data_IF_316825560533
#
_entry.id   IF_316825560533
#
_cell.length_a   1.000
_cell.length_b   1.000
_cell.length_c   1.000
_cell.angle_alpha   90.00
_cell.angle_beta   90.00
_cell.angle_gamma   90.00
#
_symmetry.space_group_name_H-M   'P 1'
#
loop_
_entity.id
_entity.type
_entity.pdbx_description
1 polymer ?
#
# COMPACT_ATOMS: atom_id res chain seq x y z
N UNK A 1 -1.17 13.03 -34.30
CA UNK A 1 -1.51 13.69 -33.09
C UNK A 1 -1.72 12.25 -32.05
N UNK A 2 -0.78 12.12 -31.59
CA UNK A 2 -1.06 10.98 -30.48
C UNK A 2 -1.38 11.36 -29.29
N UNK A 3 -2.45 11.22 -29.06
CA UNK A 3 -3.45 11.53 -27.36
C UNK A 3 -2.92 10.62 -26.30
N UNK A 4 -2.33 11.71 -25.60
CA UNK A 4 -1.71 10.81 -24.00
C UNK A 4 -2.86 11.01 -23.43
N UNK A 5 -3.33 9.44 -23.14
CA UNK A 5 -4.33 9.36 -21.90
C UNK A 5 -3.98 9.56 -20.76
N UNK A 6 -4.71 9.88 -19.82
CA UNK A 6 -4.78 10.59 -18.27
C UNK A 6 -5.35 9.73 -17.22
N UNK A 7 -4.39 9.83 -16.35
CA UNK A 7 -4.67 9.41 -15.16
C UNK A 7 -6.08 8.25 -14.65
N UNK A 8 -5.93 7.37 -14.21
CA UNK A 8 -6.72 6.68 -13.22
C UNK A 8 -6.59 7.01 -11.90
N UNK A 9 -7.11 7.95 -11.18
CA UNK A 9 -6.70 7.80 -9.59
C UNK A 9 -7.17 6.72 -8.92
N UNK A 10 -6.27 6.15 -8.32
CA UNK A 10 -6.13 4.99 -7.47
C UNK A 10 -5.60 5.45 -6.49
N UNK A 11 -6.78 5.54 -5.05
CA UNK A 11 -6.14 5.84 -3.93
C UNK A 11 -5.49 5.00 -3.23
N UNK A 12 -4.23 4.38 -2.73
CA UNK A 12 -3.44 3.40 -2.59
C UNK A 12 -3.46 3.87 -1.15
N UNK A 13 -4.46 2.80 -0.53
CA UNK A 13 -4.51 3.39 0.84
C UNK A 13 -3.26 2.91 1.57
N UNK A 14 -2.23 4.05 1.92
CA UNK A 14 -0.82 4.35 2.98
C UNK A 14 -1.20 2.77 4.14
N UNK A 15 -0.99 1.93 4.38
CA UNK A 15 -1.09 1.38 5.26
C UNK A 15 0.32 1.76 6.36
N UNK A 16 -0.31 2.14 7.56
CA UNK A 16 0.75 2.42 8.95
C UNK A 16 0.50 1.20 9.76
N UNK A 17 1.52 -0.19 9.37
CA UNK A 17 1.58 -0.52 10.27
C UNK A 17 2.11 -0.36 11.93
N UNK A 18 0.73 -0.40 12.62
CA UNK A 18 0.85 -0.08 13.98
C UNK A 18 1.60 -0.91 15.10
N UNK A 19 2.79 -1.34 15.39
CA UNK A 19 2.84 -2.01 16.40
C UNK A 19 2.33 -1.45 17.62
N UNK A 20 1.35 -2.53 17.87
CA UNK A 20 1.11 -2.23 19.74
C UNK A 20 2.46 -2.70 20.40
N UNK A 21 3.29 -1.74 21.07
CA UNK A 21 4.34 -1.94 21.81
C UNK A 21 3.62 -1.14 23.47
N UNK A 22 3.39 -2.52 24.22
CA UNK A 22 3.39 -2.41 25.76
C UNK A 22 4.24 -2.01 26.05
N UNK A 23 4.51 -0.24 26.66
CA UNK A 23 5.86 0.02 26.34
C UNK A 23 5.80 -0.16 28.81
N UNK A 24 6.59 -1.26 29.11
CA UNK A 24 7.03 -1.09 30.27
C UNK A 24 8.52 -0.77 30.20
N UNK A 25 8.36 1.10 30.42
CA UNK A 25 10.12 1.37 31.19
C UNK A 25 10.82 0.31 31.76
N UNK A 26 11.89 -0.28 31.10
CA UNK A 26 13.25 -1.05 31.95
C UNK A 26 14.05 -0.73 31.10
N UNK A 27 14.94 -0.03 31.55
CA UNK A 27 16.70 -0.20 30.42
C UNK A 27 17.20 -1.55 30.17
N UNK A 28 16.89 -2.19 29.25
CA UNK A 28 17.43 -4.05 29.10
C UNK A 28 18.14 -3.31 27.83
N UNK A 29 19.34 -3.01 27.73
CA UNK A 29 19.74 -2.99 26.70
C UNK A 29 20.25 -4.67 26.09
N UNK A 30 19.68 -5.17 25.26
CA UNK A 30 19.71 -7.23 25.29
C UNK A 30 21.53 -6.65 24.82
N UNK A 31 22.01 -7.65 25.78
CA UNK A 31 23.47 -7.99 26.00
C UNK A 31 23.82 -9.19 24.53
N UNK A 32 23.99 -8.26 24.03
CA UNK A 32 24.64 -8.97 21.98
C UNK A 32 25.92 -9.71 22.77
N UNK A 33 26.39 -9.30 23.62
CA UNK A 33 28.27 -9.99 23.45
C UNK A 33 28.88 -8.89 22.53
N UNK A 34 28.38 -8.08 21.93
CA UNK A 34 29.42 -7.49 20.65
C UNK A 34 29.65 -6.21 21.63
N UNK A 35 31.13 -5.74 21.39
CA UNK A 35 31.88 -4.42 22.01
C UNK A 35 32.27 -3.70 20.51
N UNK A 36 32.83 -2.37 20.83
CA UNK A 36 32.93 -1.47 19.54
C UNK A 36 33.31 -1.99 18.43
N UNK A 37 31.83 -2.16 17.83
CA UNK A 37 31.05 -1.96 16.20
C UNK A 37 31.21 -1.01 15.46
N UNK A 38 31.87 -1.73 14.06
CA UNK A 38 31.52 0.16 13.49
C UNK A 38 30.37 0.39 12.60
N UNK A 39 29.32 -0.39 13.04
CA UNK A 39 27.64 0.25 12.63
C UNK A 39 27.12 0.64 14.21
N UNK A 40 26.20 1.37 13.82
CA UNK A 40 25.43 2.44 14.45
C UNK A 40 23.59 1.43 15.14
N UNK A 41 23.18 1.03 15.47
CA UNK A 41 22.27 0.67 16.01
C UNK A 41 21.07 1.38 15.43
N UNK A 42 20.40 0.63 14.68
CA UNK A 42 19.14 1.61 13.92
C UNK A 42 19.20 2.70 12.69
N UNK A 43 20.82 2.25 12.39
CA UNK A 43 21.50 3.14 10.99
C UNK A 43 21.70 1.96 9.84
N UNK A 44 21.64 2.11 8.49
CA UNK A 44 21.80 1.39 7.39
C UNK A 44 23.47 1.55 7.16
N UNK A 45 24.19 0.55 7.19
CA UNK A 45 25.56 0.64 6.13
C UNK A 45 25.11 0.95 4.76
N UNK A 46 26.44 1.64 4.09
CA UNK A 46 26.16 2.02 2.87
C UNK A 46 27.23 1.09 2.13
N UNK A 47 26.89 0.59 1.07
CA UNK A 47 27.76 -0.44 0.21
C UNK A 47 27.78 -0.12 -1.17
N UNK A 48 28.59 0.18 -1.99
CA UNK A 48 28.41 0.79 -3.29
C UNK A 48 28.55 -0.22 -4.61
N UNK A 49 28.26 0.06 -5.35
CA UNK A 49 28.23 -1.34 -5.88
C UNK A 49 29.74 -1.83 -6.33
N UNK A 50 29.71 -3.52 -6.55
CA UNK A 50 30.66 -4.09 -7.01
C UNK A 50 31.91 -3.92 -6.03
N UNK A 51 31.80 -3.46 -4.66
CA UNK A 51 32.83 -3.42 -3.77
C UNK A 51 32.45 -3.86 -2.17
N UNK A 52 33.21 -4.69 -1.82
CA UNK A 52 33.38 -5.07 -0.42
C UNK A 52 33.01 -4.29 0.42
N UNK A 53 32.35 -4.53 1.84
CA UNK A 53 31.99 -3.82 3.12
C UNK A 53 33.07 -4.83 3.83
N UNK A 54 33.52 -4.32 4.53
CA UNK A 54 34.45 -4.50 6.00
C UNK A 54 34.04 -3.93 7.11
N UNK A 55 33.14 -4.92 7.78
CA UNK A 55 32.28 -4.55 9.79
C UNK A 55 33.14 -4.95 10.62
N UNK A 56 33.77 -4.44 11.25
CA UNK A 56 34.53 -5.05 12.53
C UNK A 56 33.66 -4.43 14.28
N UNK A 57 33.84 -5.62 15.09
CA UNK A 57 33.58 -5.74 16.44
C UNK A 57 34.55 -6.58 17.53
N UNK A 58 33.95 -6.59 18.54
CA UNK A 58 34.68 -7.64 19.19
C UNK A 58 33.70 -8.28 19.90
N UNK A 59 33.79 -10.00 19.96
CA UNK A 59 32.62 -10.95 20.32
C UNK A 59 33.23 -11.49 21.75
N UNK A 60 32.36 -11.41 22.22
CA UNK A 60 32.45 -12.06 23.66
C UNK A 60 32.74 -13.72 24.13
N UNK A 61 32.72 -14.55 23.06
CA UNK A 61 32.42 -15.70 22.71
C UNK A 61 32.47 -16.04 21.16
N UNK A 62 32.59 -17.82 20.82
CA UNK A 62 32.16 -17.75 19.04
C UNK A 62 31.14 -17.12 18.60
N UNK A 63 31.12 -16.89 17.78
CA UNK A 63 30.11 -16.13 17.15
C UNK A 63 30.00 -16.74 15.11
N UNK A 64 28.68 -16.82 14.64
CA UNK A 64 28.37 -16.86 13.57
C UNK A 64 27.13 -16.06 12.88
N UNK A 65 27.99 -15.58 12.21
CA UNK A 65 26.71 -14.73 11.25
C UNK A 65 25.85 -15.32 9.84
N UNK A 66 24.87 -14.85 9.37
CA UNK A 66 23.73 -15.19 8.24
C UNK A 66 23.19 -13.34 7.48
N UNK A 67 22.93 -14.00 6.82
CA UNK A 67 22.42 -13.01 6.13
C UNK A 67 20.59 -13.68 6.16
N UNK A 68 20.20 -12.83 7.05
CA UNK A 68 18.44 -12.73 6.96
C UNK A 68 17.66 -12.72 6.05
N UNK A 69 17.93 -11.50 5.01
CA UNK A 69 17.19 -11.17 4.11
C UNK A 69 18.02 -10.64 3.42
N UNK A 70 17.68 -10.56 1.68
CA UNK A 70 18.68 -10.41 0.84
C UNK A 70 20.06 -11.30 0.17
N UNK A 71 20.14 -12.20 0.61
CA UNK A 71 20.91 -13.26 0.48
C UNK A 71 21.20 -13.68 -0.57
N UNK A 72 20.04 -13.13 -1.73
CA UNK A 72 20.28 -13.22 -3.25
C UNK A 72 21.17 -12.15 -3.97
N UNK A 73 21.49 -11.30 -3.35
CA UNK A 73 22.14 -10.07 -4.07
C UNK A 73 23.59 -9.95 -2.40
N UNK A 74 23.51 -10.28 -1.78
CA UNK A 74 24.26 -9.77 -0.01
C UNK A 74 24.94 -11.12 -0.19
N UNK A 75 26.33 -11.02 0.04
CA UNK A 75 26.98 -12.63 0.50
C UNK A 75 27.78 -12.24 1.71
N UNK A 76 27.87 -12.92 2.82
CA UNK A 76 29.21 -12.74 3.36
C UNK A 76 30.59 -13.87 3.00
N UNK A 77 31.33 -13.30 2.90
CA UNK A 77 32.98 -13.56 3.11
C UNK A 77 33.50 -14.77 4.08
N UNK A 78 32.74 -14.15 5.57
CA UNK A 78 33.40 -14.55 6.78
C UNK A 78 31.93 -15.30 7.58
N UNK A 79 31.79 -16.08 7.91
CA UNK A 79 30.23 -16.54 8.44
C UNK A 79 30.05 -16.43 10.13
N UNK A 80 32.06 -17.34 10.52
CA UNK A 80 31.84 -17.35 11.86
C UNK A 80 33.31 -16.62 12.21
N UNK A 81 33.58 -16.20 13.64
CA UNK A 81 34.79 -16.57 14.19
C UNK A 81 34.77 -16.85 16.10
N UNK A 82 35.85 -16.70 16.42
CA UNK A 82 36.45 -17.04 17.51
C UNK A 82 36.25 -15.69 18.60
N UNK A 83 35.81 -15.58 19.84
CA UNK A 83 36.16 -14.87 20.98
C UNK A 83 37.37 -13.59 20.81
N UNK A 84 37.15 -12.35 20.75
CA UNK A 84 38.07 -11.31 20.31
C UNK A 84 37.47 -10.27 18.99
N UNK A 85 38.61 -9.74 18.65
CA UNK A 85 38.71 -8.53 17.75
C UNK A 85 37.92 -9.46 16.12
N UNK A 86 36.80 -9.26 15.65
CA UNK A 86 36.45 -9.87 14.51
C UNK A 86 36.19 -8.52 13.50
N UNK A 87 36.06 -9.61 11.95
CA UNK A 87 36.13 -8.71 11.03
C UNK A 87 35.41 -9.60 9.80
N UNK A 88 33.74 -9.17 9.78
CA UNK A 88 33.11 -9.42 9.00
C UNK A 88 32.95 -9.19 7.60
N UNK A 89 33.16 -9.32 6.67
CA UNK A 89 33.27 -9.41 5.09
C UNK A 89 32.23 -9.79 4.13
N UNK A 90 31.25 -8.48 3.79
CA UNK A 90 30.17 -9.01 2.56
C UNK A 90 30.45 -8.06 1.23
N UNK A 91 30.47 -9.16 0.83
CA UNK A 91 30.33 -8.57 -0.80
C UNK A 91 29.04 -8.81 -1.89
N UNK A 92 28.56 -8.03 -2.46
CA UNK A 92 27.60 -7.88 -3.48
C UNK A 92 27.77 -8.21 -4.47
N UNK A 93 27.30 -8.72 -5.25
CA UNK A 93 27.33 -10.10 -6.28
C UNK A 93 27.03 -9.64 -7.70
N UNK A 94 25.56 -8.56 -7.44
CA UNK A 94 25.33 -7.65 -8.85
C UNK A 94 25.12 -6.36 -8.45
N UNK A 95 24.36 -5.60 -9.47
CA UNK A 95 24.23 -4.26 -9.28
C UNK A 95 22.85 -4.21 -9.16
N UNK A 96 22.28 -3.00 -8.72
CA UNK A 96 20.55 -2.91 -8.92
C UNK A 96 20.50 -1.43 -9.01
N UNK A 97 19.47 -1.27 -9.68
CA UNK A 97 18.71 -0.30 -10.20
C UNK A 97 18.22 0.68 -9.53
N UNK A 98 17.49 -0.22 -8.13
CA UNK A 98 16.51 0.61 -7.31
C UNK A 98 17.11 0.08 -5.93
N UNK A 99 17.54 1.16 -4.87
CA UNK A 99 17.75 1.01 -3.64
C UNK A 99 17.23 -0.48 -2.85
N UNK A 100 18.24 -1.42 -2.60
CA UNK A 100 17.81 -2.77 -1.92
C UNK A 100 18.52 -2.66 -0.53
N UNK A 101 17.93 -3.24 0.44
CA UNK A 101 18.70 -3.27 1.61
C UNK A 101 18.66 -5.09 2.57
N UNK A 102 19.79 -5.25 2.67
CA UNK A 102 19.93 -6.89 3.22
C UNK A 102 20.16 -6.89 4.59
N UNK A 103 19.30 -7.28 5.43
CA UNK A 103 19.81 -7.82 6.90
C UNK A 103 20.76 -8.99 7.41
N UNK A 104 21.64 -8.32 8.71
CA UNK A 104 22.58 -9.51 8.79
C UNK A 104 22.61 -9.84 10.10
N UNK A 105 22.46 -11.24 10.42
CA UNK A 105 22.36 -11.47 12.13
C UNK A 105 23.53 -11.96 12.28
N UNK A 106 23.92 -11.52 13.83
CA UNK A 106 25.41 -12.64 14.22
C UNK A 106 24.83 -13.16 15.58
N UNK A 107 25.02 -14.09 15.71
CA UNK A 107 24.72 -14.91 17.01
C UNK A 107 26.28 -15.31 17.59
N UNK A 108 26.41 -14.78 19.23
CA UNK A 108 27.49 -15.20 19.68
C UNK A 108 26.97 -16.36 21.02
N UNK A 109 27.53 -16.69 21.21
CA UNK A 109 27.45 -18.00 22.27
C UNK A 109 26.80 -18.09 23.29
N UNK A 110 26.14 -18.14 24.03
CA UNK A 110 25.44 -17.37 25.25
C UNK A 110 25.13 -16.00 25.03
N UNK A 111 24.71 -15.32 24.06
CA UNK A 111 24.51 -14.13 24.04
C UNK A 111 22.74 -13.59 23.29
N UNK A 112 21.84 -12.59 23.15
CA UNK A 112 21.33 -12.56 22.50
C UNK A 112 21.97 -11.93 20.57
N UNK A 113 21.04 -12.43 19.97
CA UNK A 113 21.23 -12.13 18.36
C UNK A 113 21.13 -10.58 18.41
N UNK A 114 22.50 -9.95 17.69
CA UNK A 114 22.32 -8.84 17.21
C UNK A 114 22.34 -8.49 15.61
N UNK A 115 21.89 -7.97 15.37
CA UNK A 115 21.46 -7.41 13.64
C UNK A 115 22.17 -6.02 13.35
N UNK A 116 22.26 -5.79 11.90
CA UNK A 116 22.38 -4.84 11.48
C UNK A 116 21.95 -4.44 9.66
N UNK A 117 21.75 -3.30 9.23
CA UNK A 117 21.14 -3.52 7.74
C UNK A 117 22.25 -2.96 7.00
N UNK A 118 21.95 -3.55 5.78
CA UNK A 118 23.21 -2.77 4.46
C UNK A 118 22.49 -2.40 3.61
N UNK A 119 22.50 -0.97 2.89
CA UNK A 119 21.90 -0.81 1.60
C UNK A 119 22.70 -0.38 1.10
N UNK A 120 22.81 -1.29 -0.31
CA UNK A 120 23.17 -1.19 -1.95
C UNK A 120 22.06 0.08 -2.47
N UNK A 121 22.83 1.64 -2.75
CA UNK A 121 22.12 2.07 -3.59
C UNK A 121 22.00 1.62 -4.89
N UNK A 122 20.90 2.11 -5.66
CA UNK A 122 20.40 1.88 -7.41
C UNK A 122 21.74 2.41 -7.48
N UNK A 123 21.81 2.24 -9.26
CA UNK A 123 22.69 2.59 -9.86
C UNK A 123 21.58 3.64 -10.77
N UNK A 124 21.45 4.54 -11.45
CA UNK A 124 20.57 4.81 -12.48
C UNK A 124 20.83 4.18 -13.59
N UNK A 125 19.98 3.84 -13.77
CA UNK A 125 19.93 2.84 -15.63
C UNK A 125 20.43 4.18 -16.49
N UNK A 126 21.23 3.79 -17.43
CA UNK A 126 21.85 4.32 -18.25
C UNK A 126 20.59 4.85 -19.47
N UNK A 127 20.24 5.95 -19.16
CA UNK A 127 18.93 6.50 -19.62
C UNK A 127 18.31 5.81 -21.31
N UNK A 128 16.97 5.73 -21.49
CA UNK A 128 16.77 5.51 -22.58
C UNK A 128 16.23 6.96 -23.34
N UNK A 129 16.28 6.74 -24.19
CA UNK A 129 15.63 8.02 -25.18
C UNK A 129 14.39 8.14 -24.90
N UNK A 130 13.55 7.13 -24.60
CA UNK A 130 12.09 7.26 -24.07
C UNK A 130 11.73 8.00 -22.97
N UNK A 131 12.98 8.10 -21.67
CA UNK A 131 13.20 8.04 -20.29
C UNK A 131 12.87 9.92 -21.03
N UNK A 132 13.88 10.11 -21.88
CA UNK A 132 14.09 11.50 -21.73
C UNK A 132 13.16 12.33 -22.51
N UNK A 133 12.14 11.57 -23.15
CA UNK A 133 10.93 12.01 -23.74
C UNK A 133 9.84 12.19 -23.10
N UNK A 134 9.81 11.30 -22.05
CA UNK A 134 8.83 11.28 -20.35
C UNK A 134 9.43 12.48 -19.70
N UNK A 135 10.42 12.58 -19.24
CA UNK A 135 11.25 13.76 -18.39
C UNK A 135 10.84 15.19 -18.81
N UNK A 136 10.88 15.36 -20.52
CA UNK A 136 10.41 16.46 -20.85
C UNK A 136 9.17 16.66 -21.05
N UNK A 137 8.09 15.86 -21.20
CA UNK A 137 6.59 15.94 -21.33
C UNK A 137 6.40 16.59 -20.02
N UNK A 138 6.77 15.56 -18.61
CA UNK A 138 6.30 15.40 -17.03
C UNK A 138 7.18 16.92 -16.78
N UNK A 139 8.00 17.51 -17.19
CA UNK A 139 7.99 18.77 -16.80
C UNK A 139 7.56 20.17 -17.41
N UNK A 140 7.28 19.42 -18.65
CA UNK A 140 6.19 20.85 -19.13
C UNK A 140 4.91 20.92 -18.93
N UNK A 141 4.58 19.35 -18.43
CA UNK A 141 3.15 19.60 -17.47
C UNK A 141 2.94 20.00 -16.19
N UNK A 142 4.62 19.95 -15.71
CA UNK A 142 4.09 20.16 -13.98
C UNK A 142 4.42 21.80 -13.70
N UNK A 143 5.35 22.44 -14.92
CA UNK A 143 5.37 23.77 -15.44
C UNK A 143 3.97 24.15 -15.14
N UNK A 144 3.36 23.84 -16.25
CA UNK A 144 2.07 24.45 -16.65
C UNK A 144 1.02 23.98 -15.31
N UNK A 145 0.93 22.96 -14.86
CA UNK A 145 -0.08 22.07 -14.41
C UNK A 145 -0.21 21.45 -13.16
N UNK A 146 0.96 22.08 -12.35
CA UNK A 146 1.05 21.82 -10.91
C UNK A 146 0.80 22.52 -9.95
N UNK A 147 0.03 22.27 -9.32
CA UNK A 147 -0.96 23.05 -7.67
C UNK A 147 0.45 24.21 -7.35
N UNK A 148 1.46 23.27 -7.31
CA UNK A 148 3.21 25.08 -6.60
C UNK A 148 3.56 24.41 -8.16
N UNK A 149 3.31 25.30 -9.37
CA UNK A 149 3.83 25.54 -10.34
C UNK A 149 4.80 26.48 -10.23
N UNK A 150 4.55 27.74 -8.95
CA UNK A 150 5.79 28.61 -8.74
C UNK A 150 6.86 28.45 -8.55
N UNK A 151 7.03 27.47 -7.59
CA UNK A 151 8.30 26.84 -6.71
C UNK A 151 9.00 26.06 -7.69
N UNK A 152 8.34 24.71 -8.53
CA UNK A 152 8.56 23.83 -9.46
C UNK A 152 9.53 24.53 -10.44
N UNK A 153 8.76 25.89 -11.34
CA UNK A 153 9.42 26.58 -12.44
C UNK A 153 11.36 26.72 -12.03
N UNK A 154 11.42 26.99 -10.91
CA UNK A 154 12.66 27.26 -10.20
C UNK A 154 13.56 26.58 -10.44
N UNK A 155 13.59 24.71 -10.09
CA UNK A 155 14.24 23.65 -9.97
C UNK A 155 14.88 23.89 -11.13
N UNK A 156 16.15 23.60 -11.08
CA UNK A 156 17.35 22.83 -11.86
C UNK A 156 17.44 21.64 -12.11
N UNK A 157 16.47 20.99 -12.97
CA UNK A 157 16.20 19.05 -13.34
C UNK A 157 16.83 19.00 -13.96
N UNK A 158 17.37 17.53 -13.70
CA UNK A 158 18.51 16.75 -15.14
C UNK A 158 17.50 15.77 -15.23
N UNK A 159 17.34 16.06 -16.34
CA UNK A 159 16.43 14.75 -17.42
C UNK A 159 17.34 14.10 -17.43
N UNK A 160 18.40 13.78 -17.57
CA UNK A 160 19.51 12.73 -17.55
C UNK A 160 19.01 11.37 -16.45
N UNK A 161 17.79 11.18 -15.89
CA UNK A 161 17.50 10.50 -14.97
C UNK A 161 16.30 9.76 -15.40
N UNK A 162 15.99 8.30 -14.83
CA UNK A 162 15.30 7.52 -15.08
C UNK A 162 13.79 8.00 -14.63
N UNK A 163 12.84 8.04 -15.37
CA UNK A 163 11.50 8.61 -15.24
C UNK A 163 11.11 8.68 -13.73
N UNK A 164 10.76 8.19 -13.09
CA UNK A 164 10.39 7.69 -11.90
C UNK A 164 11.26 8.55 -10.80
N UNK A 165 12.92 8.30 -11.02
CA UNK A 165 13.63 9.28 -10.24
C UNK A 165 13.90 10.68 -10.35
N UNK A 166 13.50 11.52 -11.83
CA UNK A 166 13.44 12.47 -12.09
C UNK A 166 12.15 12.77 -11.95
N UNK A 167 10.70 12.09 -11.55
CA UNK A 167 9.37 12.68 -10.99
C UNK A 167 9.96 12.97 -9.49
N UNK A 168 9.89 11.78 -9.02
CA UNK A 168 10.17 11.73 -6.97
C UNK A 168 11.27 12.96 -6.74
N UNK A 169 12.44 12.95 -7.37
CA UNK A 169 13.40 14.31 -6.43
C UNK A 169 12.93 15.43 -7.14
N UNK A 170 12.37 15.55 -7.98
CA UNK A 170 11.64 16.79 -8.46
C UNK A 170 10.75 17.47 -7.12
N UNK A 171 9.61 16.96 -7.34
CA UNK A 171 8.27 16.90 -6.19
C UNK A 171 9.11 16.80 -4.98
N UNK A 172 9.68 15.79 -4.48
CA UNK A 172 10.94 15.80 -3.24
C UNK A 172 11.72 17.17 -3.23
N UNK A 173 11.98 17.59 -3.85
CA UNK A 173 13.19 18.39 -3.52
C UNK A 173 12.40 19.64 -3.15
N UNK A 174 11.02 20.00 -3.54
CA UNK A 174 10.09 20.83 -3.27
C UNK A 174 9.77 21.57 -1.62
N UNK A 175 9.70 21.88 -1.17
CA UNK A 175 9.33 22.68 -0.03
C UNK A 175 8.04 23.68 0.38
N UNK A 176 6.94 23.83 -0.83
CA UNK A 176 5.92 24.48 -0.50
C UNK A 176 4.69 23.76 -1.02
N UNK A 177 5.22 22.29 -2.07
CA UNK A 177 3.99 21.32 -1.60
C UNK A 177 3.86 20.35 -0.57
N UNK A 178 3.62 21.43 0.46
CA UNK A 178 2.85 20.14 1.67
C UNK A 178 2.25 19.37 1.78
N UNK A 179 1.01 20.10 0.97
CA UNK A 179 -0.56 18.79 0.73
C UNK A 179 -0.07 17.51 -0.08
N UNK A 180 0.62 18.10 -0.62
CA UNK A 180 1.56 16.66 -1.82
C UNK A 180 2.07 15.82 -0.71
N UNK A 181 2.50 16.01 0.38
CA UNK A 181 3.29 15.02 1.01
C UNK A 181 2.68 15.05 2.33
N UNK A 182 2.80 13.42 2.68
CA UNK A 182 2.11 12.96 3.76
C UNK A 182 3.86 12.54 4.99
N UNK A 183 4.11 13.21 5.68
CA UNK A 183 4.97 12.40 6.88
C UNK A 183 4.15 11.03 7.41
N UNK A 184 5.93 10.18 7.21
CA UNK A 184 5.80 9.02 7.82
C UNK A 184 6.41 9.17 9.23
N UNK A 185 5.89 7.95 10.32
CA UNK A 185 6.37 7.77 11.51
C UNK A 185 8.01 8.05 11.81
N UNK A 186 8.60 7.44 10.36
CA UNK A 186 10.47 7.69 10.61
C UNK A 186 10.79 9.29 10.45
N UNK A 187 10.08 10.32 10.61
CA UNK A 187 10.38 11.69 9.78
C UNK A 187 10.51 11.76 8.11
N UNK A 188 10.30 10.63 7.83
CA UNK A 188 10.28 10.64 5.93
C UNK A 188 9.08 11.45 5.78
N UNK A 189 8.30 11.10 4.07
CA UNK A 189 7.32 11.93 3.66
C UNK A 189 7.10 10.73 2.05
N UNK A 190 5.88 10.52 2.29
CA UNK A 190 5.50 10.20 0.65
C UNK A 190 4.39 10.92 0.37
N UNK A 191 4.78 11.23 -1.23
CA UNK A 191 4.35 11.52 -2.19
C UNK A 191 2.30 11.61 -2.47
N UNK A 192 1.75 12.24 -2.45
CA UNK A 192 0.60 11.63 -3.34
C UNK A 192 0.36 11.85 -4.62
N UNK A 193 0.87 12.86 -5.24
CA UNK A 193 1.28 13.10 -6.58
C UNK A 193 2.45 11.11 -7.06
N UNK A 194 2.06 10.56 -8.25
CA UNK A 194 3.21 9.69 -8.39
C UNK A 194 2.97 9.35 -10.12
N UNK A 195 4.23 8.92 -10.84
CA UNK A 195 3.90 8.76 -11.92
C UNK A 195 3.97 6.97 -11.86
N UNK A 196 3.48 6.23 -12.69
CA UNK A 196 3.78 4.64 -13.44
C UNK A 196 3.75 4.66 -15.11
N UNK A 197 4.46 4.02 -15.64
CA UNK A 197 4.07 3.14 -16.55
C UNK A 197 3.13 2.50 -17.19
N UNK A 198 1.89 3.09 -17.55
CA UNK A 198 0.13 2.51 -17.98
C UNK A 198 0.89 1.34 -19.27
N UNK A 199 0.47 0.03 -18.60
CA UNK A 199 -0.08 -1.05 -19.31
C UNK A 199 -0.75 -0.28 -20.59
N UNK A 200 -0.99 -0.75 -21.76
CA UNK A 200 -1.97 -0.57 -22.53
C UNK A 200 -2.70 -1.41 -22.71
N UNK A 201 -3.57 -1.40 -21.27
CA UNK A 201 -4.89 -1.91 -21.18
C UNK A 201 -6.27 -1.14 -21.69
N UNK A 202 -6.48 -0.76 -22.81
CA UNK A 202 -7.55 0.13 -23.16
C UNK A 202 -7.90 1.04 -22.55
N UNK A 203 -8.26 2.13 -22.52
CA UNK A 203 -9.23 2.65 -21.91
C UNK A 203 -8.91 4.27 -22.54
N UNK A 204 -9.42 4.40 -23.69
CA UNK A 204 -10.21 5.63 -24.02
C UNK A 204 -11.70 6.58 -23.35
N UNK A 205 -10.68 7.61 -22.60
CA UNK A 205 -11.97 8.53 -22.08
C UNK A 205 -12.65 9.11 -22.91
N UNK A 206 -13.80 8.73 -22.90
CA UNK A 206 -15.09 9.18 -23.76
C UNK A 206 -15.55 9.91 -22.45
N UNK A 207 -16.28 11.17 -22.82
CA UNK A 207 -17.27 11.98 -22.28
C UNK A 207 -18.41 11.38 -22.06
N UNK A 208 -18.73 10.35 -22.56
CA UNK A 208 -20.14 9.12 -22.50
C UNK A 208 -19.87 8.75 -21.13
N UNK A 209 -20.96 8.78 -20.43
CA UNK A 209 -21.69 8.10 -19.34
C UNK A 209 -20.43 6.50 -18.76
N UNK A 210 -19.44 7.08 -17.64
CA UNK A 210 -18.79 5.74 -16.88
C UNK A 210 -19.40 4.38 -17.39
N UNK A 211 -19.00 3.84 -18.23
CA UNK A 211 -19.58 2.30 -18.89
C UNK A 211 -18.88 1.35 -16.86
N UNK A 212 -19.72 0.28 -16.91
CA UNK A 212 -19.56 -0.50 -16.15
C UNK A 212 -18.23 -1.77 -17.06
N UNK A 213 -17.32 -1.62 -16.13
CA UNK A 213 -16.09 -2.45 -16.58
C UNK A 213 -16.36 -3.74 -15.76
N UNK A 214 -15.81 -5.26 -16.11
CA UNK A 214 -15.83 -6.05 -15.38
C UNK A 214 -14.29 -6.59 -15.47
N UNK A 215 -13.79 -6.43 -13.82
CA UNK A 215 -12.32 -6.77 -13.51
C UNK A 215 -12.23 -8.50 -12.87
N UNK A 216 -11.34 -8.74 -13.48
CA UNK A 216 -11.22 -10.23 -12.46
C UNK A 216 -10.76 -9.83 -11.01
N UNK A 217 -11.49 -10.38 -10.32
CA UNK A 217 -11.71 -10.51 -8.85
C UNK A 217 -11.96 -11.77 -7.62
N UNK A 218 -11.55 -11.74 -6.54
CA UNK A 218 -12.13 -12.88 -5.79
C UNK A 218 -12.94 -12.15 -5.05
N UNK A 219 -14.04 -10.76 -5.22
CA UNK A 219 -14.55 -10.32 -4.42
C UNK A 219 -14.34 -9.70 -3.27
N UNK A 220 -13.31 -9.06 -2.76
CA UNK A 220 -12.60 -9.12 -1.75
C UNK A 220 -12.52 -7.35 -1.80
N UNK A 221 -13.23 -6.63 -1.28
CA UNK A 221 -13.31 -4.71 -1.57
C UNK A 221 -11.65 -4.72 -1.03
N UNK A 222 -11.40 -5.30 0.57
CA UNK A 222 -10.15 -5.04 0.94
C UNK A 222 -9.92 -5.58 1.94
N UNK A 223 -8.12 -5.27 2.90
CA UNK A 223 -7.57 -6.12 3.49
C UNK A 223 -7.07 -5.40 4.72
N UNK A 224 -7.23 -4.76 5.74
CA UNK A 224 -5.85 -4.89 6.39
C UNK A 224 -4.91 -5.45 6.88
N UNK A 225 -4.01 -5.19 6.78
CA UNK A 225 -2.61 -5.90 7.43
C UNK A 225 -1.76 -6.00 8.68
N UNK A 226 -2.00 -6.80 9.80
CA UNK A 226 -1.55 -7.14 11.03
C UNK A 226 -0.83 -7.59 11.14
N UNK A 227 0.58 -7.44 11.70
CA UNK A 227 1.57 -8.38 12.28
C UNK A 227 1.30 -8.03 13.95
N UNK A 228 0.78 -9.19 14.19
CA UNK A 228 0.57 -9.77 15.51
C UNK A 228 1.47 -10.78 16.43
N UNK A 229 1.85 -10.46 17.54
CA UNK A 229 2.91 -11.41 18.36
C UNK A 229 4.06 -9.88 18.52
N UNK A 230 4.85 -10.94 19.25
CA UNK A 230 6.23 -10.05 19.88
C UNK A 230 6.98 -9.70 18.25
N UNK A 231 8.09 -9.17 18.45
CA UNK A 231 8.71 -8.72 17.33
C UNK A 231 10.03 -9.92 16.73
N UNK A 232 10.14 -10.77 17.63
CA UNK A 232 10.49 -12.17 17.13
C UNK A 232 9.93 -13.16 16.75
N UNK A 233 8.46 -12.98 16.77
CA UNK A 233 7.57 -14.09 16.62
C UNK A 233 6.33 -13.18 16.33
N UNK A 234 5.73 -12.90 15.25
CA UNK A 234 4.84 -12.60 15.21
C UNK A 234 3.96 -13.75 13.60
N UNK A 235 2.98 -13.08 13.67
CA UNK A 235 2.29 -13.77 12.54
C UNK A 235 1.75 -12.83 11.29
N UNK A 236 1.68 -12.52 10.38
CA UNK A 236 0.78 -11.26 9.37
C UNK A 236 -0.60 -11.64 8.90
N UNK A 237 -1.43 -11.33 9.49
CA UNK A 237 -2.67 -11.30 8.75
C UNK A 237 -3.31 -9.98 7.66
N UNK A 238 -4.11 -10.73 6.84
CA UNK A 238 -4.88 -9.72 6.23
C UNK A 238 -6.23 -9.86 6.86
N UNK A 239 -6.68 -8.84 7.27
CA UNK A 239 -8.48 -8.79 8.28
C UNK A 239 -9.09 -8.45 6.25
N UNK A 240 -10.34 -8.99 6.45
CA UNK A 240 -11.12 -8.45 5.27
C UNK A 240 -11.56 -7.85 5.37
N UNK A 241 -11.95 -6.30 4.89
CA UNK A 241 -13.07 -5.00 5.67
C UNK A 241 -14.48 -5.55 5.03
N UNK A 242 -14.21 -6.32 3.71
CA UNK A 242 -15.70 -6.70 2.61
C UNK A 242 -15.49 -7.32 1.84
N UNK A 243 -16.37 -7.64 1.53
CA UNK A 243 -16.95 -8.94 0.84
C UNK A 243 -18.27 -8.38 -0.70
N UNK A 244 -17.71 -8.16 -1.84
CA UNK A 244 -18.95 -7.99 -3.12
C UNK A 244 -19.69 -9.13 -2.42
N UNK A 245 -21.60 -8.67 -2.81
CA UNK A 245 -22.75 -9.82 -2.48
C UNK A 245 -22.05 -10.96 -3.80
N UNK A 246 -22.55 -12.20 -3.56
CA UNK A 246 -22.41 -13.21 -4.39
C UNK A 246 -21.24 -13.84 -5.47
N UNK A 247 -19.88 -12.92 -4.86
CA UNK A 247 -18.22 -12.95 -5.48
C UNK A 247 -17.71 -14.86 -5.22
N UNK A 248 -17.00 -14.80 -5.41
CA UNK A 248 -16.70 -16.14 -5.37
C UNK A 248 -15.95 -15.92 -3.72
N UNK A 249 -15.20 -15.00 -3.07
CA UNK A 249 -15.16 -15.01 -1.65
C UNK A 249 -16.08 -15.30 -0.65
N UNK A 250 -17.03 -14.50 -0.82
CA UNK A 250 -18.71 -14.54 -0.40
C UNK A 250 -19.27 -15.89 -0.79
N UNK A 251 -19.37 -16.67 -1.64
CA UNK A 251 -19.60 -17.70 -1.80
C UNK A 251 -19.02 -18.93 -1.10
N UNK A 252 -17.31 -19.11 -0.74
CA UNK A 252 -16.84 -19.27 -0.16
C UNK A 252 -16.55 -19.32 1.62
N UNK A 253 -17.84 -18.53 1.82
CA UNK A 253 -18.06 -17.84 3.08
C UNK A 253 -16.70 -16.87 3.76
N UNK A 254 -15.97 -16.36 2.84
CA UNK A 254 -15.71 -15.12 2.93
C UNK A 254 -16.16 -14.33 3.17
N UNK A 255 -15.86 -13.56 4.75
CA UNK A 255 -17.03 -12.32 5.07
C UNK A 255 -16.03 -11.28 5.54
N UNK A 256 -16.58 -9.80 6.00
CA UNK A 256 -15.91 -8.45 6.85
C UNK A 256 -15.53 -9.09 8.37
N UNK A 257 -14.58 -9.04 8.57
CA UNK A 257 -13.40 -9.89 9.99
C UNK A 257 -12.88 -11.14 9.24
N UNK A 258 -13.16 -11.38 8.42
CA UNK A 258 -12.51 -12.69 7.93
C UNK A 258 -10.76 -12.93 8.20
N UNK A 259 -10.26 -13.29 9.06
CA UNK A 259 -8.52 -13.42 9.33
C UNK A 259 -8.11 -14.22 8.61
N UNK A 260 -7.44 -13.92 7.06
CA UNK A 260 -6.52 -14.74 6.43
C UNK A 260 -5.08 -15.00 6.66
N UNK A 261 -4.44 -16.10 7.31
CA UNK A 261 -2.99 -16.02 7.95
C UNK A 261 -1.94 -16.56 6.80
N UNK A 262 -2.15 -17.26 6.04
CA UNK A 262 -1.98 -18.12 4.73
C UNK A 262 -2.71 -18.19 3.06
N UNK A 263 -1.52 -17.53 2.57
CA UNK A 263 -1.85 -18.18 0.88
C UNK A 263 -1.72 -19.54 0.21
N UNK A 264 -2.19 -20.43 0.10
CA UNK A 264 -1.47 -21.40 -1.01
C UNK A 264 -1.12 -22.00 -0.23
N UNK A 265 -0.91 -22.24 1.00
CA UNK A 265 -0.12 -23.47 2.76
C UNK A 265 0.93 -22.30 2.62
N UNK A 266 1.10 -21.18 2.05
CA UNK A 266 2.49 -20.35 2.49
C UNK A 266 1.86 -19.16 3.83
N UNK A 267 2.23 -19.05 4.81
CA UNK A 267 2.34 -18.01 5.66
C UNK A 267 2.72 -17.11 5.38
N UNK A 268 2.12 -15.92 5.67
CA UNK A 268 1.78 -14.59 5.21
C UNK A 268 3.34 -13.91 6.20
N UNK A 269 4.51 -13.42 5.73
CA UNK A 269 5.44 -12.70 6.12
C UNK A 269 6.06 -11.54 5.78
N UNK A 270 6.82 -10.46 6.15
CA UNK A 270 7.21 -9.29 5.63
C UNK A 270 7.41 -9.60 4.36
N UNK A 271 8.42 -10.75 4.19
CA UNK A 271 9.17 -10.68 2.68
C UNK A 271 7.91 -11.44 1.31
N UNK A 272 6.61 -11.61 2.11
CA UNK A 272 5.71 -12.09 0.87
C UNK A 272 4.21 -11.80 0.79
N UNK A 273 3.90 -10.89 2.08
CA UNK A 273 2.82 -10.48 2.18
C UNK A 273 2.32 -9.40 1.05
N UNK A 274 3.24 -8.44 0.53
CA UNK A 274 2.71 -7.57 -0.53
C UNK A 274 2.51 -8.30 -1.73
N UNK A 275 3.10 -9.07 -2.03
CA UNK A 275 2.43 -10.04 -3.66
C UNK A 275 1.15 -11.02 -3.24
N UNK A 276 1.26 -11.49 -2.41
CA UNK A 276 -0.45 -11.58 -1.89
C UNK A 276 -1.23 -10.93 -1.58
N UNK A 277 -0.89 -9.70 -0.89
CA UNK A 277 -1.80 -8.47 -1.22
C UNK A 277 -2.45 -8.39 -2.17
N UNK A 278 -1.40 -8.11 -3.16
CA UNK A 278 -1.60 -7.94 -4.90
C UNK A 278 -2.84 -8.87 -5.66
N UNK A 279 -2.02 -9.73 -5.26
CA UNK A 279 -2.71 -11.28 -5.84
C UNK A 279 -4.35 -11.59 -5.03
N UNK A 280 -4.46 -11.31 -4.19
CA UNK A 280 -6.09 -11.26 -3.49
C UNK A 280 -6.74 -10.13 -4.23
N UNK A 281 -6.21 -8.91 -3.84
CA UNK A 281 -7.28 -7.61 -4.78
C UNK A 281 -7.28 -7.40 -5.51
N UNK A 282 -6.10 -7.47 -6.56
CA UNK A 282 -5.70 -6.83 -7.87
C UNK A 282 -5.61 -8.38 -9.06
N UNK A 283 -6.50 -8.98 -9.02
CA UNK A 283 -6.08 -10.31 -10.00
C UNK A 283 -5.54 -9.55 -11.39
N UNK A 284 -4.80 -10.39 -11.98
CA UNK A 284 -4.52 -9.63 -13.63
C UNK A 284 -5.84 -10.39 -14.46
N UNK A 285 -5.89 -11.83 -13.85
CA UNK A 285 -6.25 -12.44 -14.55
C UNK A 285 -7.37 -13.66 -13.83
N UNK A 286 -7.37 -14.90 -14.39
CA UNK A 286 -8.50 -15.99 -13.56
C UNK A 286 -7.29 -16.59 -13.13
N UNK A 287 -7.25 -17.02 -12.15
CA UNK A 287 -6.50 -18.21 -11.17
C UNK A 287 -7.23 -18.24 -9.78
N UNK A 288 -6.42 -18.96 -9.25
CA UNK A 288 -6.92 -20.01 -7.87
C UNK A 288 -6.45 -19.72 -6.72
N UNK A 289 -6.57 -19.56 -5.54
CA UNK A 289 -6.02 -19.47 -4.42
C UNK A 289 -6.34 -20.45 -3.15
N UNK A 290 -5.81 -21.09 -2.43
CA UNK A 290 -6.31 -21.59 -1.69
C UNK A 290 -6.02 -20.62 0.14
N UNK A 291 -6.80 -20.29 0.38
CA UNK A 291 -6.94 -19.55 1.53
C UNK A 291 -6.88 -19.88 3.24
N UNK A 292 -6.26 -19.78 4.31
CA UNK A 292 -6.35 -20.33 5.12
C UNK A 292 -6.59 -19.20 6.56
N UNK A 293 -8.40 -19.57 6.87
CA UNK A 293 -8.44 -18.65 7.56
C UNK A 293 -8.04 -19.26 9.28
N UNK A 294 -7.87 -18.20 10.33
CA UNK A 294 -8.54 -18.35 11.58
C UNK A 294 -9.30 -18.46 11.92
N UNK A 295 -10.33 -19.33 12.60
CA UNK A 295 -11.41 -18.85 13.41
C UNK A 295 -11.50 -18.50 14.68
N UNK A 296 -12.85 -17.71 14.76
CA UNK A 296 -12.62 -16.36 16.06
C UNK A 296 -12.74 -18.05 17.72
N UNK A 297 -13.25 -19.39 17.62
CA UNK A 297 -13.26 -20.63 18.40
C UNK A 297 -12.16 -20.95 18.47
N UNK A 298 -11.09 -21.03 17.37
CA UNK A 298 -9.54 -21.51 17.68
C UNK A 298 -9.68 -22.42 16.77
N UNK A 299 -8.45 -22.50 15.86
CA UNK A 299 -8.15 -23.93 15.08
C UNK A 299 -8.21 -22.57 13.46
N UNK A 300 -7.77 -23.37 12.39
CA UNK A 300 -7.82 -22.93 10.96
C UNK A 300 -8.62 -23.75 9.71
N UNK A 301 -9.72 -23.01 8.83
CA UNK A 301 -10.00 -23.15 8.02
C UNK A 301 -9.22 -23.27 6.71
N UNK A 302 -9.41 -24.39 5.98
CA UNK A 302 -9.01 -23.68 3.96
C UNK A 302 -10.58 -23.66 3.42
N UNK A 303 -9.99 -22.58 2.55
CA UNK A 303 -11.32 -22.43 1.32
C UNK A 303 -10.28 -22.45 0.33
N UNK A 304 -11.37 -22.93 -0.95
CA UNK A 304 -10.72 -22.22 -2.34
C UNK A 304 -11.34 -21.68 -3.06
N UNK A 305 -11.12 -20.15 -3.27
CA UNK A 305 -11.42 -19.71 -4.33
C UNK A 305 -10.80 -19.22 -5.38
N UNK A 306 -11.84 -18.99 -6.44
CA UNK A 306 -11.38 -18.66 -8.11
C UNK A 306 -12.01 -17.38 -8.27
N UNK A 307 -10.69 -16.27 -8.70
CA UNK A 307 -11.24 -15.23 -9.43
C UNK A 307 -11.78 -15.42 -10.35
N UNK A 308 -12.90 -14.20 -10.79
CA UNK A 308 -13.92 -14.43 -12.37
C UNK A 308 -13.64 -12.92 -12.31
N UNK A 309 -14.43 -13.01 -14.01
CA UNK A 309 -14.84 -11.68 -14.17
C UNK A 309 -15.90 -11.11 -13.62
N UNK A 310 -16.14 -9.98 -13.34
CA UNK A 310 -17.32 -9.48 -12.56
C UNK A 310 -17.49 -8.09 -12.04
N UNK A 311 -18.68 -7.43 -12.18
CA UNK A 311 -18.88 -6.41 -11.66
C UNK A 311 -18.66 -5.89 -10.65
N UNK A 312 -17.56 -5.16 -9.85
CA UNK A 312 -17.25 -4.94 -8.70
C UNK A 312 -18.25 -3.59 -7.99
N UNK A 313 -19.47 -4.09 -7.85
CA UNK A 313 -20.27 -2.87 -7.47
C UNK A 313 -20.28 -2.28 -6.19
N UNK A 314 -20.08 -1.33 -5.47
CA UNK A 314 -19.35 -0.36 -4.52
C UNK A 314 -21.02 -0.45 -3.49
N UNK A 315 -22.06 -0.69 -3.84
CA UNK A 315 -23.18 -0.98 -2.67
C UNK A 315 -22.94 -2.54 -2.17
N UNK A 316 -22.21 -2.66 -1.02
CA UNK A 316 -21.95 -3.88 -0.45
C UNK A 316 -23.29 -3.97 -0.13
N UNK A 317 -23.87 -3.56 0.85
CA UNK A 317 -25.47 -3.66 1.84
C UNK A 317 -26.03 -2.12 1.42
N UNK A 318 -27.61 -2.49 1.21
CA UNK A 318 -28.57 -1.41 1.62
C UNK A 318 -29.94 -2.31 2.40
N UNK A 319 -30.60 -1.68 3.67
CA UNK A 319 -31.63 -1.81 4.08
C UNK A 319 -32.02 -1.08 4.30
N UNK A 320 -34.16 -0.86 4.68
CA UNK A 320 -34.65 -0.37 5.42
C UNK A 320 -34.72 -0.89 6.73
N UNK A 321 -34.54 -0.28 8.02
CA UNK A 321 -34.99 -1.08 9.34
C UNK A 321 -36.66 -1.81 9.42
N UNK A 322 -37.15 -2.45 10.00
CA UNK A 322 -38.55 -2.58 10.27
C UNK A 322 -38.76 -1.78 11.54
N UNK A 323 -40.26 -1.98 11.64
CA UNK A 323 -40.73 -1.11 13.23
C UNK A 323 -40.58 -2.11 14.54
N UNK A 324 -39.98 -3.43 14.52
CA UNK A 324 -39.53 -4.05 15.39
C UNK A 324 -38.19 -4.20 15.91
N UNK A 325 -37.37 -3.97 14.60
CA UNK A 325 -35.97 -3.84 14.20
C UNK A 325 -35.86 -2.57 15.08
N UNK A 326 -36.25 -1.07 14.90
CA UNK A 326 -36.11 0.23 15.55
C UNK A 326 -37.62 0.81 16.02
N UNK A 327 -37.95 0.84 17.06
CA UNK A 327 -39.29 1.14 17.00
C UNK A 327 -39.24 2.91 16.80
N UNK A 328 -40.41 3.45 16.38
CA UNK A 328 -40.54 4.80 15.98
C UNK A 328 -39.53 5.27 15.32
N UNK A 329 -38.68 4.47 14.51
CA UNK A 329 -37.51 5.29 13.45
C UNK A 329 -37.66 4.19 12.50
N UNK A 330 -37.39 4.63 11.37
CA UNK A 330 -37.31 3.91 9.62
C UNK A 330 -35.77 3.96 8.92
N UNK A 331 -35.27 3.50 9.65
CA UNK A 331 -33.27 3.51 9.68
C UNK A 331 -32.73 3.28 7.71
N UNK A 332 -32.46 3.74 6.96
CA UNK A 332 -32.14 3.46 5.74
C UNK A 332 -30.56 3.07 5.95
N UNK A 333 -29.84 2.12 6.07
CA UNK A 333 -28.47 1.75 5.95
C UNK A 333 -28.03 1.46 4.59
N UNK A 334 -27.10 2.26 4.61
CA UNK A 334 -26.01 1.66 3.39
C UNK A 334 -24.88 1.96 3.24
N UNK A 335 -24.54 0.78 2.77
CA UNK A 335 -22.57 0.55 2.53
C UNK A 335 -21.89 0.65 1.79
N UNK A 336 -21.29 1.73 1.54
CA UNK A 336 -20.87 1.75 -0.19
C UNK A 336 -18.85 2.58 -0.01
N UNK A 337 -18.41 1.27 -0.62
CA UNK A 337 -17.11 1.40 -0.62
C UNK A 337 -16.18 1.98 -1.93
N UNK A 338 -16.71 2.96 -2.49
CA UNK A 338 -16.12 3.71 -3.31
C UNK A 338 -17.25 4.58 -4.32
N UNK A 339 -16.54 5.43 -4.73
CA UNK A 339 -17.34 6.47 -5.59
C UNK A 339 -16.63 6.05 -7.29
N UNK A 340 -17.88 5.26 -7.76
CA UNK A 340 -18.00 4.43 -8.36
C UNK A 340 -18.61 4.91 -9.85
N UNK A 341 -18.89 5.89 -10.52
CA UNK A 341 -19.69 6.32 -11.40
C UNK A 341 -20.50 5.66 -12.39
N UNK A 342 -19.66 4.22 -12.99
CA UNK A 342 -20.61 3.37 -13.87
C UNK A 342 -21.83 2.41 -12.68
N UNK A 343 -21.74 2.46 -11.25
CA UNK A 343 -22.79 2.45 -10.52
C UNK A 343 -23.88 3.68 -10.10
N UNK A 344 -23.64 4.85 -10.50
CA UNK A 344 -24.63 5.87 -10.36
C UNK A 344 -25.81 5.38 -10.34
N UNK A 345 -26.26 4.79 -11.28
CA UNK A 345 -27.74 4.79 -11.38
C UNK A 345 -28.40 3.65 -10.31
N UNK A 346 -27.26 2.59 -9.77
CA UNK A 346 -27.87 1.93 -9.19
C UNK A 346 -28.18 2.19 -7.23
N UNK A 347 -26.79 3.47 -7.22
CA UNK A 347 -26.76 4.05 -6.42
C UNK A 347 -28.17 5.42 -6.16
N UNK A 348 -28.35 5.66 -7.22
CA UNK A 348 -29.96 6.69 -7.15
C UNK A 348 -30.66 5.49 -6.82
N UNK A 349 -31.14 4.61 -7.17
CA UNK A 349 -32.11 3.17 -7.19
C UNK A 349 -32.48 3.12 -5.65
N UNK A 350 -31.33 2.83 -4.70
CA UNK A 350 -31.12 2.68 -3.23
C UNK A 350 -31.53 3.90 -2.54
N UNK A 351 -31.56 5.18 -3.11
CA UNK A 351 -32.27 6.18 -2.73
C UNK A 351 -33.49 6.70 -2.93
N UNK A 352 -34.15 6.06 -4.14
CA UNK A 352 -35.53 6.26 -4.48
C UNK A 352 -35.97 5.02 -3.34
N UNK A 353 -35.46 3.79 -3.57
CA UNK A 353 -36.02 2.77 -2.34
C UNK A 353 -36.58 3.20 -0.65
N UNK A 354 -35.37 4.05 -0.51
CA UNK A 354 -35.28 4.53 0.61
C UNK A 354 -36.33 5.64 1.02
N UNK A 355 -36.09 6.65 0.15
CA UNK A 355 -37.67 7.58 0.17
C UNK A 355 -39.18 7.26 -0.15
N UNK A 356 -39.42 5.69 -0.75
CA UNK A 356 -40.10 4.86 -0.97
C UNK A 356 -41.12 4.62 -0.08
N UNK A 357 -40.45 4.18 1.18
CA UNK A 357 -40.17 3.45 1.97
C UNK A 357 -40.42 4.86 3.31
N UNK A 358 -40.63 5.88 3.03
CA UNK A 358 -40.33 6.53 3.92
C UNK A 358 -39.21 6.85 5.10
N UNK A 359 -37.92 6.42 5.24
CA UNK A 359 -37.02 6.60 5.87
C UNK A 359 -37.02 7.93 6.61
N UNK A 360 -37.12 7.34 8.13
CA UNK A 360 -36.79 9.26 9.08
C UNK A 360 -35.27 9.42 9.33
N UNK A 361 -33.94 8.25 8.91
CA UNK A 361 -33.43 8.09 9.23
C UNK A 361 -31.84 7.75 8.11
N UNK A 362 -30.88 8.04 8.21
CA UNK A 362 -30.01 7.18 7.13
C UNK A 362 -28.47 7.25 8.23
N UNK A 363 -28.09 6.00 7.65
CA UNK A 363 -26.92 5.44 8.01
C UNK A 363 -26.13 5.16 7.28
N UNK A 364 -25.20 5.95 6.32
CA UNK A 364 -24.40 6.36 5.38
C UNK A 364 -22.67 5.06 5.86
N UNK A 365 -22.63 4.28 5.68
CA UNK A 365 -21.00 3.54 6.14
C UNK A 365 -19.93 3.60 4.82
N UNK A 366 -19.48 4.51 5.56
CA UNK A 366 -18.44 4.55 4.13
C UNK A 366 -16.69 4.84 5.15
N UNK A 367 -16.96 4.10 6.34
CA UNK A 367 -15.42 3.13 6.43
C UNK A 367 -14.64 2.73 5.74
N UNK A 368 -14.62 2.35 5.05
CA UNK A 368 -13.88 1.31 4.07
C UNK A 368 -13.95 2.38 2.87
N UNK A 369 -14.87 3.24 2.59
CA UNK A 369 -14.70 3.54 0.87
C UNK A 369 -13.14 4.25 0.83
N UNK A 370 -12.33 3.82 -0.33
CA UNK A 370 -10.95 4.24 -0.83
C UNK A 370 -11.02 5.67 -1.45
N UNK A 371 -12.27 6.11 -1.73
CA UNK A 371 -12.45 7.12 -2.41
C UNK A 371 -13.36 7.25 -3.77
N UNK A 372 -12.95 8.28 -5.06
CA UNK A 372 -13.38 7.62 -6.39
C UNK A 372 -13.66 8.72 -7.11
N UNK A 373 -15.11 8.90 -7.69
CA UNK A 373 -15.64 9.92 -8.90
C UNK A 373 -16.24 10.81 -8.19
N UNK A 374 -15.65 12.57 -8.34
CA UNK A 374 -16.54 13.48 -7.38
C UNK A 374 -18.04 13.55 -7.92
N UNK A 375 -18.59 13.40 -8.93
CA UNK A 375 -19.58 13.20 -9.00
C UNK A 375 -20.55 12.35 -8.65
N UNK A 376 -19.89 10.94 -8.41
CA UNK A 376 -20.83 10.01 -7.41
C UNK A 376 -21.16 10.50 -6.02
N UNK A 377 -19.80 11.33 -5.20
CA UNK A 377 -20.09 11.99 -4.10
C UNK A 377 -21.05 12.94 -4.20
N UNK A 378 -20.80 13.64 -5.21
CA UNK A 378 -22.07 14.38 -5.63
C UNK A 378 -23.64 14.43 -5.40
N UNK A 379 -23.67 13.43 -6.29
CA UNK A 379 -24.94 12.43 -6.09
C UNK A 379 -25.63 12.10 -5.13
N UNK A 380 -24.51 11.85 -3.83
CA UNK A 380 -24.82 11.32 -2.55
C UNK A 380 -25.26 12.41 -1.73
N UNK A 381 -24.52 13.66 -2.03
CA UNK A 381 -24.53 14.65 -1.30
C UNK A 381 -26.25 15.12 -1.41
N UNK A 382 -26.26 15.11 -2.88
CA UNK A 382 -27.85 15.56 -3.11
C UNK A 382 -28.69 14.98 -3.00
N UNK A 383 -28.71 13.54 -2.72
CA UNK A 383 -29.73 12.92 -2.71
C UNK A 383 -30.47 12.74 -0.87
N UNK A 384 -29.04 13.01 0.04
CA UNK A 384 -28.94 13.38 1.15
C UNK A 384 -29.79 14.88 1.77
N UNK A 385 -29.08 15.76 0.62
CA UNK A 385 -29.50 17.59 1.34
C UNK A 385 -30.64 17.43 0.40
N UNK A 386 -31.57 17.02 -1.00
CA UNK A 386 -32.37 17.11 -1.96
C UNK A 386 -32.12 18.54 -2.17
N UNK A 387 -33.89 19.42 -2.30
CA UNK A 387 -34.20 20.22 -2.55
C UNK A 387 -33.31 21.83 -1.79
N UNK A 388 -32.92 21.23 -0.44
CA UNK A 388 -32.19 22.37 -0.49
C UNK A 388 -30.41 22.81 -0.69
N UNK A 389 -30.43 21.88 -2.08
CA UNK A 389 -28.70 21.94 -2.33
C UNK A 389 -28.45 21.89 -3.25
N UNK A 390 -30.11 22.57 -3.74
CA UNK A 390 -30.52 22.97 -5.35
C UNK A 390 -29.91 24.53 -5.56
N UNK A 391 -28.92 24.45 -6.90
CA UNK A 391 -27.90 26.02 -7.25
C UNK A 391 -26.71 26.72 -6.01
N UNK A 392 -26.90 25.45 -5.34
CA UNK A 392 -25.84 25.31 -4.53
C UNK A 392 -24.66 24.49 -4.94
N UNK A 393 -22.81 25.05 -4.56
CA UNK A 393 -22.45 24.61 -5.12
C UNK A 393 -21.78 23.42 -4.29
N UNK A 394 -21.32 22.28 -4.89
CA UNK A 394 -21.08 21.19 -3.60
C UNK A 394 -19.16 20.48 -3.08
N UNK A 395 -18.84 21.47 -4.48
CA UNK A 395 -17.27 21.62 -4.22
C UNK A 395 -16.69 22.31 -5.51
N UNK A 396 -15.41 22.86 -5.26
CA UNK A 396 -15.05 23.46 -6.36
C UNK A 396 -13.59 23.30 -6.37
N UNK A 397 -12.66 22.70 -7.83
CA UNK A 397 -11.39 22.94 -7.96
C UNK A 397 -10.76 24.10 -8.08
N UNK A 398 -9.33 23.70 -6.79
CA UNK A 398 -8.15 24.52 -7.15
C UNK A 398 -7.43 24.42 -8.06
N UNK A 399 -7.16 25.33 -9.12
CA UNK A 399 -6.33 25.37 -9.90
C UNK A 399 -4.78 25.86 -9.21
N UNK A 400 -3.26 25.88 -10.23
CA UNK A 400 -2.74 26.88 -9.93
C UNK A 400 -3.11 28.25 -10.49
N UNK A 401 -2.15 29.25 -9.86
CA UNK A 401 -2.03 31.06 -10.17
C UNK A 401 -1.49 30.98 -11.91
N UNK A 402 -2.37 30.65 -12.98
CA UNK A 402 -1.65 31.20 -14.10
C UNK A 402 -0.79 32.58 -13.97
#
# INVERSE_FOLDING_TARGET
MKHVNYLSFFLLALFSISFISCSDDDDNKLNTGITNQSWTEGKSLEISQDNDLSVSFNAAAKWVASVTSGADWCKLNTTSGTKGQSTLKLSVSTSSTTDRTARISINIDGYSPASFEVTQKGTSVPQTTEDMEINAKVDEYLREMYLWNDEYKTLNLDHNKGYEDFFYDALGSMTTNTLDKKATADGKYTLFSYIQKKNPIGSTRSTQWVKKEQTYSFGITGADVRAIGSEDNYTIYFFVQGVYPNSPAARAGIKRGSSIMQINGEKLTMSNYWQHYLDLLIPASAFSLKITEEKTEGGTQEKDISSEAMYCNPILFSKVTTEEETPGHRIGYLVYSGFEAGFDQELFDVFKEFKSQNITDLILDLRYNGGGHVISANLIATCIAGAKSEGKVFTSLRYNKE
#
